data_IF_984044755413
#
_entry.id   IF_984044755413
#
_cell.length_a   1.000
_cell.length_b   1.000
_cell.length_c   1.000
_cell.angle_alpha   90.00
_cell.angle_beta   90.00
_cell.angle_gamma   90.00
#
_symmetry.space_group_name_H-M   'P 1'
#
loop_
_entity.id
_entity.type
_entity.pdbx_description
1 polymer ?
#
# COMPACT_ATOMS: atom_id res chain seq x y z
N UNK A 1 39.84 6.17 -5.18
CA UNK A 1 39.06 5.08 -4.43
C UNK A 1 39.11 5.59 -2.86
N UNK A 2 38.36 6.77 -3.00
CA UNK A 2 37.83 7.26 -1.28
C UNK A 2 37.27 5.63 -0.86
N UNK A 3 37.24 5.60 0.91
CA UNK A 3 37.21 4.69 1.57
C UNK A 3 35.54 4.65 1.52
N UNK A 4 35.29 3.33 0.88
CA UNK A 4 33.97 3.59 1.31
C UNK A 4 33.06 3.44 2.51
N UNK A 5 32.02 4.30 2.66
CA UNK A 5 31.60 4.83 3.79
C UNK A 5 30.52 3.58 4.10
N UNK A 6 30.78 2.80 5.29
CA UNK A 6 30.49 1.36 5.50
C UNK A 6 29.44 2.07 6.66
N UNK A 7 27.91 1.95 6.52
CA UNK A 7 26.94 1.91 7.26
C UNK A 7 26.31 0.48 7.93
N UNK A 8 26.23 0.70 9.22
CA UNK A 8 25.68 -0.49 9.75
C UNK A 8 24.23 -0.88 9.91
N UNK A 9 23.61 -1.91 9.11
CA UNK A 9 22.15 -1.45 9.06
C UNK A 9 21.49 -3.13 9.56
N UNK A 10 19.94 -2.28 9.99
CA UNK A 10 19.01 -3.47 11.27
C UNK A 10 18.16 -2.93 10.05
N UNK A 11 17.67 -4.36 9.66
CA UNK A 11 16.38 -5.06 9.23
C UNK A 11 15.04 -5.26 10.37
N UNK A 12 13.69 -4.83 9.67
CA UNK A 12 13.36 -5.22 10.38
C UNK A 12 12.05 -5.74 9.15
N UNK A 13 11.63 -6.95 9.62
CA UNK A 13 10.68 -7.76 8.52
C UNK A 13 10.76 -9.40 8.51
N UNK A 14 10.15 -9.87 7.72
CA UNK A 14 10.05 -11.16 7.50
C UNK A 14 10.77 -12.15 7.12
N UNK A 15 12.33 -12.97 7.89
CA UNK A 15 13.65 -13.20 7.56
C UNK A 15 13.37 -13.83 6.36
N UNK A 16 12.82 -14.90 5.76
CA UNK A 16 12.52 -15.76 5.05
C UNK A 16 11.71 -14.86 3.91
N UNK A 17 11.08 -13.95 4.10
CA UNK A 17 10.71 -12.92 2.69
C UNK A 17 11.73 -12.45 1.92
N UNK A 18 11.46 -13.07 0.87
CA UNK A 18 12.12 -12.21 -0.40
C UNK A 18 12.45 -11.03 -0.63
N UNK A 19 11.84 -9.87 0.15
CA UNK A 19 12.32 -9.14 0.89
C UNK A 19 13.58 -8.72 1.01
N UNK A 20 13.54 -9.29 2.54
CA UNK A 20 14.43 -9.56 3.32
C UNK A 20 15.73 -10.17 2.79
N UNK A 21 15.84 -11.54 2.25
CA UNK A 21 16.60 -11.93 1.61
C UNK A 21 17.03 -11.22 0.33
N UNK A 22 16.56 -10.63 -0.51
CA UNK A 22 16.75 -9.79 -1.19
C UNK A 22 18.00 -8.84 -1.23
N UNK A 23 17.33 -8.03 -0.20
CA UNK A 23 18.10 -6.62 0.25
C UNK A 23 18.92 -7.01 0.88
N UNK A 24 19.80 -8.30 1.68
CA UNK A 24 20.69 -8.54 2.36
C UNK A 24 21.71 -9.58 1.34
N UNK A 25 21.14 -9.62 0.07
CA UNK A 25 21.86 -9.95 -0.83
C UNK A 25 22.53 -9.24 -1.51
N UNK A 26 21.76 -7.72 -1.69
CA UNK A 26 22.43 -6.72 -2.08
C UNK A 26 23.29 -5.77 -0.84
N UNK A 27 22.97 -5.47 0.24
CA UNK A 27 23.90 -5.52 1.14
C UNK A 27 25.29 -6.01 1.00
N UNK A 28 25.42 -7.16 0.67
CA UNK A 28 26.96 -7.81 1.26
C UNK A 28 27.27 -7.62 -0.32
N UNK A 29 26.36 -7.64 -1.57
CA UNK A 29 26.56 -7.40 -3.20
C UNK A 29 27.44 -5.97 -3.30
N UNK A 30 27.25 -5.25 -2.45
CA UNK A 30 27.53 -3.74 -1.50
C UNK A 30 28.65 -3.62 -0.94
N UNK A 31 28.61 -4.58 -0.31
CA UNK A 31 29.78 -4.38 0.86
C UNK A 31 29.63 -3.59 2.06
N UNK A 32 28.39 -3.90 2.43
CA UNK A 32 27.93 -2.75 3.41
C UNK A 32 27.28 -3.78 4.69
N UNK A 33 27.71 -3.57 5.90
CA UNK A 33 27.26 -4.25 7.13
C UNK A 33 26.25 -4.59 7.55
N UNK A 34 25.60 -5.60 7.61
CA UNK A 34 24.11 -5.84 8.11
C UNK A 34 24.66 -6.14 9.91
N UNK A 35 24.03 -5.23 10.76
CA UNK A 35 24.34 -5.70 11.95
C UNK A 35 23.26 -6.39 12.67
N UNK A 36 21.68 -6.66 12.01
CA UNK A 36 20.58 -7.17 12.82
C UNK A 36 19.73 -7.72 11.63
N UNK A 37 18.74 -8.67 11.81
CA UNK A 37 17.49 -8.76 11.47
C UNK A 37 16.67 -9.64 12.46
N UNK A 38 15.72 -8.72 12.78
CA UNK A 38 14.39 -8.89 13.55
C UNK A 38 13.30 -9.10 12.85
N UNK A 39 12.51 -10.51 13.39
CA UNK A 39 11.26 -10.68 12.88
C UNK A 39 10.42 -9.45 13.72
N UNK A 40 9.23 -9.55 12.52
CA UNK A 40 7.86 -8.58 13.29
C UNK A 40 7.56 -9.35 13.92
N UNK A 41 7.84 -10.80 14.02
CA UNK A 41 7.32 -11.52 15.34
C UNK A 41 7.35 -11.30 16.49
N UNK A 42 8.95 -11.07 16.52
CA UNK A 42 10.13 -11.03 17.66
C UNK A 42 9.61 -9.82 18.48
N UNK A 43 9.27 -8.95 17.59
CA UNK A 43 8.86 -7.35 17.84
C UNK A 43 7.45 -6.88 18.23
N UNK A 44 6.10 -7.62 17.54
CA UNK A 44 5.21 -8.23 18.48
C UNK A 44 4.95 -8.62 19.39
N UNK A 45 5.72 -9.52 20.01
CA UNK A 45 5.98 -9.92 21.36
C UNK A 45 6.57 -8.60 22.29
N UNK A 46 7.91 -8.06 21.71
CA UNK A 46 8.42 -6.85 22.21
C UNK A 46 9.40 -6.26 21.50
N UNK A 47 8.47 -5.17 21.58
CA UNK A 47 9.36 -3.85 20.55
C UNK A 47 10.54 -3.71 21.20
N UNK A 48 10.96 -3.83 22.81
CA UNK A 48 12.13 -2.95 23.41
C UNK A 48 13.34 -4.45 22.81
N UNK A 49 13.03 -5.01 22.19
CA UNK A 49 14.07 -6.22 21.53
C UNK A 49 15.08 -5.69 20.85
N UNK A 50 14.68 -4.54 20.03
CA UNK A 50 15.61 -3.76 19.31
C UNK A 50 16.68 -2.65 20.07
N UNK A 51 15.94 -2.72 21.45
CA UNK A 51 16.80 -1.64 22.73
C UNK A 51 18.12 -2.52 22.93
N UNK A 52 18.52 -4.19 22.50
CA UNK A 52 19.36 -5.02 23.13
C UNK A 52 20.50 -4.89 21.98
N UNK A 53 20.17 -4.23 20.79
CA UNK A 53 21.26 -3.32 19.75
C UNK A 53 22.40 -3.03 20.24
N UNK A 54 23.49 -2.74 19.66
CA UNK A 54 24.80 -1.57 20.68
C UNK A 54 23.51 0.13 20.12
N UNK A 55 23.98 1.26 21.05
CA UNK A 55 23.41 2.45 20.74
C UNK A 55 24.72 2.96 19.44
N UNK A 56 25.15 2.74 18.19
CA UNK A 56 25.63 2.98 17.40
C UNK A 56 24.88 3.37 16.28
N UNK A 57 25.56 4.25 15.61
CA UNK A 57 24.49 4.90 14.41
C UNK A 57 24.64 3.51 13.38
N UNK A 58 23.09 3.52 12.87
CA UNK A 58 22.64 2.37 12.11
C UNK A 58 21.40 2.42 11.36
N UNK A 59 21.55 2.54 10.11
CA UNK A 59 20.13 2.38 9.14
C UNK A 59 19.07 1.47 9.41
N UNK A 60 18.30 2.16 9.74
CA UNK A 60 17.20 0.97 10.02
C UNK A 60 15.90 0.94 8.39
N UNK A 61 16.23 -0.42 8.35
CA UNK A 61 15.02 -0.73 7.39
C UNK A 61 13.74 -1.31 7.19
N UNK A 62 12.33 -0.89 7.89
CA UNK A 62 11.12 -1.62 8.03
C UNK A 62 10.67 -1.88 6.94
N UNK A 63 10.77 -3.33 6.61
CA UNK A 63 9.95 -4.18 5.35
C UNK A 63 8.62 -4.32 6.00
N UNK A 64 7.69 -4.97 5.05
CA UNK A 64 6.27 -5.58 5.19
C UNK A 64 5.95 -6.42 6.08
N UNK A 65 5.09 -6.52 7.26
CA UNK A 65 4.09 -7.62 7.88
C UNK A 65 3.81 -8.38 7.31
N UNK A 66 3.15 -8.56 5.89
CA UNK A 66 2.65 -9.83 5.17
C UNK A 66 3.39 -10.73 4.75
N UNK A 67 2.41 -12.04 4.64
CA UNK A 67 2.91 -13.21 4.21
C UNK A 67 3.60 -14.11 5.22
N UNK A 68 3.05 -13.77 6.52
CA UNK A 68 3.03 -14.30 7.66
C UNK A 68 2.00 -14.59 8.65
N UNK A 69 1.40 -15.96 9.02
CA UNK A 69 0.05 -16.12 9.79
C UNK A 69 0.22 -15.55 11.35
N UNK A 70 1.65 -16.22 12.00
CA UNK A 70 1.69 -15.67 13.10
C UNK A 70 1.69 -14.30 13.00
N UNK A 71 2.24 -13.22 12.45
CA UNK A 71 2.13 -11.85 12.37
C UNK A 71 0.34 -11.07 12.37
N UNK A 72 -0.28 -11.55 11.33
CA UNK A 72 -0.95 -11.63 11.34
C UNK A 72 -2.21 -11.60 12.19
N UNK A 73 -1.63 -13.37 13.37
CA UNK A 73 -2.68 -13.52 14.46
C UNK A 73 -1.95 -11.99 15.54
N UNK A 74 -0.83 -12.09 15.82
CA UNK A 74 -0.19 -11.15 16.33
C UNK A 74 -0.76 -9.96 16.35
N UNK A 75 -1.35 -9.35 14.71
CA UNK A 75 -2.00 -8.10 14.53
C UNK A 75 -2.93 -7.93 15.26
N UNK A 76 -3.75 -9.07 15.12
CA UNK A 76 -4.97 -9.24 15.59
C UNK A 76 -5.45 -8.84 17.21
N UNK A 77 -4.24 -9.75 17.80
CA UNK A 77 -4.19 -9.45 19.66
C UNK A 77 -4.02 -7.40 19.40
N UNK A 78 -3.04 -7.16 19.33
CA UNK A 78 -2.86 -5.96 19.29
C UNK A 78 -3.84 -4.52 18.69
N UNK A 79 -4.87 -5.31 17.65
CA UNK A 79 -6.05 -4.38 17.62
C UNK A 79 -6.83 -4.88 18.89
N UNK A 80 -7.53 -5.75 19.36
CA UNK A 80 -8.28 -6.17 19.96
C UNK A 80 -8.97 -5.08 20.83
N UNK A 81 -8.41 -4.31 21.66
CA UNK A 81 -9.33 -3.31 22.72
C UNK A 81 -9.40 -2.06 21.67
N UNK A 82 -8.53 -1.84 21.04
CA UNK A 82 -8.77 -0.76 19.71
C UNK A 82 -10.14 -0.70 19.28
N UNK A 83 -10.20 -2.19 18.31
CA UNK A 83 -11.30 -2.68 18.09
C UNK A 83 -12.74 -2.30 18.45
N UNK A 84 -12.39 -2.43 19.96
CA UNK A 84 -13.64 -3.14 21.13
C UNK A 84 -14.29 -1.47 21.43
N UNK A 85 -13.51 -0.64 21.68
CA UNK A 85 -13.18 0.64 21.67
C UNK A 85 -14.12 1.59 20.35
N UNK A 86 -14.13 0.85 19.28
CA UNK A 86 -14.66 1.64 18.09
C UNK A 86 -16.06 1.27 18.44
N UNK A 87 -16.79 0.48 19.33
CA UNK A 87 -18.06 -0.41 20.01
C UNK A 87 -18.53 -1.59 18.98
N UNK A 88 -17.24 -1.88 18.01
CA UNK A 88 -17.57 -3.02 17.51
C UNK A 88 -16.93 -4.17 18.34
N UNK A 89 -17.69 -5.37 18.18
CA UNK A 89 -17.18 -6.53 19.00
C UNK A 89 -16.10 -6.95 18.33
N UNK A 90 -14.74 -7.69 18.87
CA UNK A 90 -13.71 -7.65 18.24
C UNK A 90 -13.95 -9.30 17.89
N UNK A 91 -13.11 -9.53 16.92
CA UNK A 91 -12.61 -10.77 16.35
C UNK A 91 -11.54 -11.24 17.66
N UNK A 92 -11.88 -12.38 17.55
CA UNK A 92 -11.20 -13.25 18.96
C UNK A 92 -9.89 -13.63 17.85
N UNK A 93 -8.81 -13.63 18.66
CA UNK A 93 -7.10 -13.66 17.46
C UNK A 93 -7.24 -15.05 17.41
N UNK A 94 -7.01 -15.41 15.87
CA UNK A 94 -6.44 -16.78 15.63
C UNK A 94 -5.51 -17.06 14.27
N UNK A 95 -5.26 -18.04 13.85
CA UNK A 95 -4.28 -18.09 12.89
C UNK A 95 -5.46 -18.02 11.35
N UNK A 96 -4.80 -17.46 10.59
CA UNK A 96 -5.21 -16.77 9.72
C UNK A 96 -5.55 -17.64 8.11
N UNK A 97 -6.62 -18.67 7.89
CA UNK A 97 -6.22 -19.67 6.83
C UNK A 97 -5.99 -18.73 5.45
N UNK A 98 -5.29 -19.34 4.62
CA UNK A 98 -4.77 -19.11 3.54
C UNK A 98 -5.60 -18.10 2.31
N UNK A 99 -5.64 -16.60 2.37
CA UNK A 99 -6.39 -16.23 1.70
C UNK A 99 -7.92 -15.96 2.31
N UNK A 100 -7.76 -16.60 3.41
CA UNK A 100 -9.09 -15.23 4.45
C UNK A 100 -8.76 -13.90 4.25
N UNK A 101 -10.14 -13.62 4.92
CA UNK A 101 -9.90 -11.86 5.09
C UNK A 101 -10.84 -11.67 6.38
N UNK A 102 -10.12 -11.61 7.22
CA UNK A 102 -10.15 -12.12 8.78
C UNK A 102 -10.03 -10.37 9.62
N UNK A 103 -11.23 -9.64 10.21
CA UNK A 103 -10.80 -8.81 10.72
C UNK A 103 -10.01 -7.72 10.44
N UNK A 104 -10.14 -7.05 8.90
CA UNK A 104 -9.15 -6.28 8.30
C UNK A 104 -8.91 -4.81 9.22
N UNK A 105 -10.29 -4.17 10.01
CA UNK A 105 -10.24 -3.08 10.14
C UNK A 105 -9.30 -3.65 12.38
N UNK A 106 -9.15 -4.29 12.87
CA UNK A 106 -8.84 -4.81 13.86
C UNK A 106 -7.41 -5.16 13.54
N UNK A 107 -7.34 -6.40 12.26
CA UNK A 107 -5.46 -6.45 11.92
C UNK A 107 -4.99 -4.79 12.00
N UNK A 108 -5.94 -3.69 11.57
CA UNK A 108 -4.56 -2.19 10.77
C UNK A 108 -4.60 -1.68 12.07
N UNK A 109 -5.63 -1.51 12.92
CA UNK A 109 -5.49 -0.77 14.35
C UNK A 109 -4.37 -1.57 14.91
N UNK A 110 -4.45 -2.71 14.83
CA UNK A 110 -2.89 -3.30 15.74
C UNK A 110 -1.62 -3.06 14.68
N UNK A 111 -1.51 -3.06 13.67
CA UNK A 111 -0.34 -2.57 12.90
C UNK A 111 -0.21 -0.88 13.45
N UNK A 112 -0.61 -0.13 13.59
CA UNK A 112 -0.76 1.27 13.92
C UNK A 112 0.20 1.11 15.18
N UNK A 113 -0.90 0.63 16.37
CA UNK A 113 -0.47 0.96 17.55
C UNK A 113 1.17 -0.20 17.53
N UNK A 114 1.16 -0.76 16.74
CA UNK A 114 2.52 -2.15 16.26
C UNK A 114 3.89 -0.89 16.13
N UNK A 115 3.33 0.10 14.82
CA UNK A 115 4.35 1.03 14.08
C UNK A 115 5.02 1.85 15.65
N UNK A 116 3.44 2.55 16.31
CA UNK A 116 3.69 3.19 17.43
C UNK A 116 4.41 2.80 18.52
N UNK A 117 4.85 1.57 18.87
CA UNK A 117 5.87 1.50 19.78
C UNK A 117 7.14 1.04 18.71
N UNK A 118 7.35 0.91 17.73
CA UNK A 118 8.70 0.87 17.21
C UNK A 118 8.45 2.33 16.98
N UNK A 119 7.68 3.17 17.04
CA UNK A 119 8.34 4.78 16.95
C UNK A 119 8.86 5.74 18.49
N UNK A 120 8.43 4.95 19.25
CA UNK A 120 8.83 5.16 21.02
C UNK A 120 10.24 4.50 20.95
N UNK A 121 10.55 2.99 20.39
CA UNK A 121 11.70 2.73 20.67
C UNK A 121 13.10 3.67 19.64
N UNK A 122 12.51 4.28 18.27
CA UNK A 122 13.13 4.95 17.47
C UNK A 122 13.53 6.20 17.89
N UNK A 123 12.83 7.19 18.94
CA UNK A 123 13.13 7.95 19.36
C UNK A 123 14.13 7.72 20.81
N UNK A 124 14.16 6.60 21.29
CA UNK A 124 15.24 6.41 22.08
C UNK A 124 16.70 6.00 21.73
N UNK A 125 16.30 5.92 20.15
CA UNK A 125 18.27 5.29 19.61
C UNK A 125 17.89 6.61 18.79
N UNK A 126 18.35 8.32 18.78
CA UNK A 126 18.61 9.16 17.53
C UNK A 126 19.31 8.88 16.66
N UNK A 127 20.47 8.17 16.85
CA UNK A 127 21.79 7.79 16.27
C UNK A 127 21.31 6.75 14.34
N UNK A 128 19.66 6.42 15.42
CA UNK A 128 19.29 5.22 14.14
C UNK A 128 18.65 5.99 13.10
N UNK A 129 19.29 6.21 11.65
CA UNK A 129 18.59 6.87 10.67
C UNK A 129 17.52 5.87 9.97
N UNK A 130 16.02 5.89 10.12
CA UNK A 130 14.94 4.85 9.58
C UNK A 130 14.67 5.62 8.08
N UNK A 131 15.03 4.65 6.85
CA UNK A 131 15.31 4.25 5.58
C UNK A 131 13.27 5.15 5.41
N UNK A 132 12.42 4.99 6.80
CA UNK A 132 10.51 5.09 6.23
C UNK A 132 10.54 5.26 7.06
N UNK A 133 10.09 6.57 8.10
CA UNK A 133 9.33 6.38 9.51
C UNK A 133 8.24 5.70 9.41
N UNK A 134 7.78 4.96 10.76
CA UNK A 134 6.42 4.37 10.96
C UNK A 134 5.24 5.17 10.65
N UNK A 135 5.17 7.09 10.40
CA UNK A 135 4.41 7.65 10.32
C UNK A 135 3.94 7.91 9.16
N UNK A 136 5.12 7.60 7.96
CA UNK A 136 5.18 7.63 6.62
C UNK A 136 4.47 6.12 6.15
N UNK A 137 5.09 4.86 7.00
CA UNK A 137 4.40 3.91 6.31
C UNK A 137 2.78 3.90 7.10
N UNK A 138 2.51 3.83 8.44
CA UNK A 138 1.17 4.21 8.49
C UNK A 138 0.27 4.99 7.75
N UNK A 139 0.68 6.28 7.33
CA UNK A 139 -0.03 7.31 6.09
C UNK A 139 -0.39 6.36 5.17
N UNK A 140 0.52 5.68 4.63
CA UNK A 140 0.30 5.08 3.33
C UNK A 140 -0.64 3.26 3.12
N UNK A 141 -0.48 2.81 4.35
CA UNK A 141 -1.62 2.43 4.77
C UNK A 141 -3.52 2.62 5.03
N UNK A 142 -3.26 4.05 4.95
CA UNK A 142 -4.30 4.68 5.28
C UNK A 142 -4.85 5.20 3.99
N UNK A 143 -5.53 4.64 2.91
CA UNK A 143 -6.20 5.42 1.72
C UNK A 143 -7.23 6.64 1.85
N UNK A 144 -7.79 6.85 2.89
CA UNK A 144 -8.68 8.19 2.94
C UNK A 144 -7.33 9.34 3.56
N UNK A 145 -6.68 8.81 3.95
CA UNK A 145 -5.72 10.39 5.32
C UNK A 145 -4.49 10.24 3.74
N UNK A 146 -4.45 9.25 2.76
CA UNK A 146 -3.10 9.77 2.12
C UNK A 146 -4.12 10.44 1.03
N UNK A 147 -5.13 9.99 0.37
CA UNK A 147 -5.75 10.48 -0.65
C UNK A 147 -6.50 12.39 -0.09
N UNK A 148 -6.15 12.38 1.08
CA UNK A 148 -6.77 13.86 1.65
C UNK A 148 -5.81 14.62 1.87
N UNK A 149 -4.71 13.93 2.14
CA UNK A 149 -3.22 14.55 2.18
C UNK A 149 -2.68 14.86 0.69
N UNK A 150 -2.83 13.87 -0.31
CA UNK A 150 -2.42 14.48 -1.42
C UNK A 150 -2.98 15.16 -2.00
N UNK A 151 -4.47 15.53 -2.00
CA UNK A 151 -5.68 16.41 -2.10
C UNK A 151 -5.10 18.12 -1.63
N UNK A 152 -4.61 17.78 -0.43
CA UNK A 152 -4.45 19.13 0.43
C UNK A 152 -2.79 19.69 -0.24
N UNK A 153 -2.26 18.47 -1.15
CA UNK A 153 -0.74 19.29 -1.71
C UNK A 153 -1.05 20.03 -3.18
N UNK A 154 -2.79 19.73 -3.76
CA UNK A 154 -2.65 19.81 -5.09
C UNK A 154 -2.58 18.81 -5.87
N UNK A 155 -2.06 17.66 -5.64
CA UNK A 155 -2.03 16.51 -6.11
C UNK A 155 -3.23 15.70 -6.98
N UNK A 156 -3.04 15.56 -7.86
CA UNK A 156 -4.28 15.08 -8.74
C UNK A 156 -5.04 13.68 -8.07
N UNK A 157 -5.93 13.10 -7.28
CA UNK A 157 -6.00 11.98 -6.72
C UNK A 157 -7.76 11.74 -7.10
N UNK A 158 -8.33 10.43 -7.27
CA UNK A 158 -9.62 10.39 -7.45
C UNK A 158 -10.47 10.88 -6.44
N UNK A 159 -11.70 11.44 -6.77
CA UNK A 159 -12.79 12.06 -6.07
C UNK A 159 -13.19 10.82 -5.21
N UNK A 160 -12.59 11.64 -3.67
CA UNK A 160 -12.97 10.47 -2.28
C UNK A 160 -14.36 11.09 -1.95
N UNK A 161 -15.36 10.21 -1.61
CA UNK A 161 -16.80 10.75 -0.96
C UNK A 161 -16.72 10.36 0.37
N UNK A 162 -17.29 10.84 1.30
CA UNK A 162 -17.65 10.42 2.57
C UNK A 162 -18.54 9.34 2.62
N UNK A 163 -17.75 8.01 3.28
CA UNK A 163 -18.72 7.25 3.50
C UNK A 163 -20.34 7.09 4.41
N UNK A 164 -21.30 7.23 3.69
CA UNK A 164 -22.27 6.82 5.31
C UNK A 164 -22.36 6.25 5.82
N UNK A 165 -22.44 7.23 7.28
CA UNK A 165 -22.22 6.54 8.43
C UNK A 165 -23.40 5.35 9.05
N UNK A 166 -22.91 4.57 10.00
CA UNK A 166 -23.85 3.87 10.37
C UNK A 166 -25.57 4.30 10.60
N UNK A 167 -25.72 5.41 11.01
CA UNK A 167 -26.70 6.21 11.21
C UNK A 167 -27.50 6.22 9.52
N UNK A 168 -27.08 6.48 9.10
CA UNK A 168 -27.71 6.61 7.51
C UNK A 168 -28.05 4.91 7.11
N UNK A 169 -27.04 4.14 7.31
CA UNK A 169 -27.28 3.03 6.25
C UNK A 169 -28.57 2.00 7.16
N UNK A 170 -28.94 2.12 9.19
CA UNK A 170 -29.72 1.91 9.77
C UNK A 170 -30.72 2.40 8.88
N UNK A 171 -31.00 3.09 7.93
CA UNK A 171 -33.02 3.37 7.67
C UNK A 171 -32.69 2.91 6.37
N UNK A 172 -32.07 2.38 5.31
CA UNK A 172 -31.71 1.39 4.02
C UNK A 172 -30.38 1.36 4.21
N UNK A 173 -30.18 -0.20 2.84
CA UNK A 173 -29.34 -1.11 2.87
C UNK A 173 -28.06 -0.22 2.62
N UNK A 174 -26.80 -0.97 2.78
CA UNK A 174 -25.48 -0.56 2.37
C UNK A 174 -26.03 -0.44 0.70
N UNK A 175 -26.08 -1.35 0.47
CA UNK A 175 -26.40 -1.10 -1.54
C UNK A 175 -27.03 0.48 -2.06
N UNK A 176 -28.20 0.74 -1.42
CA UNK A 176 -28.95 1.67 -1.08
C UNK A 176 -28.55 2.81 -1.33
N UNK A 177 -27.81 3.23 -0.24
CA UNK A 177 -27.00 4.28 0.38
C UNK A 177 -25.91 4.89 -0.35
N UNK A 178 -25.42 3.68 -1.21
CA UNK A 178 -23.99 3.86 -1.90
C UNK A 178 -24.70 4.31 -3.05
N UNK A 179 -26.06 4.25 -3.59
CA UNK A 179 -26.39 3.98 -5.04
C UNK A 179 -26.63 5.34 -5.13
N UNK A 180 -27.70 5.72 -3.92
CA UNK A 180 -28.08 7.03 -3.78
C UNK A 180 -27.21 8.31 -3.37
N UNK A 181 -25.98 7.98 -2.62
CA UNK A 181 -24.58 9.05 -2.65
C UNK A 181 -24.01 9.23 -3.87
N UNK A 182 -23.98 7.96 -4.87
CA UNK A 182 -23.34 7.79 -6.43
C UNK A 182 -24.64 8.92 -7.17
N UNK A 183 -25.81 8.75 -7.39
CA UNK A 183 -26.86 9.46 -7.96
C UNK A 183 -26.73 10.99 -7.44
N UNK A 184 -26.31 11.18 -6.34
CA UNK A 184 -26.18 12.73 -6.21
C UNK A 184 -25.08 13.54 -6.52
N UNK A 185 -24.33 12.72 -6.85
CA UNK A 185 -22.93 13.22 -7.20
C UNK A 185 -23.10 12.91 -8.56
N UNK A 186 -23.93 12.89 -9.35
CA UNK A 186 -23.75 12.10 -11.01
C UNK A 186 -23.24 11.10 -11.35
N UNK A 187 -22.26 10.31 -10.42
CA UNK A 187 -21.31 9.18 -10.87
C UNK A 187 -22.02 8.07 -11.15
N UNK A 188 -21.65 7.11 -12.13
CA UNK A 188 -22.28 5.91 -12.57
C UNK A 188 -21.24 4.66 -11.74
N UNK A 189 -19.67 4.95 -11.70
CA UNK A 189 -19.10 3.91 -10.64
C UNK A 189 -18.57 4.87 -10.03
N UNK A 190 -18.29 3.87 -8.76
CA UNK A 190 -17.01 3.92 -7.61
C UNK A 190 -16.87 2.75 -7.00
N UNK A 191 -14.91 2.53 -6.90
CA UNK A 191 -14.31 1.76 -6.22
C UNK A 191 -14.91 2.11 -4.28
N UNK A 192 -15.21 1.15 -3.95
CA UNK A 192 -15.43 0.84 -2.43
C UNK A 192 -14.10 -0.19 -2.43
N UNK A 193 -13.33 0.13 -1.29
CA UNK A 193 -12.09 -0.55 -1.28
C UNK A 193 -11.83 -0.26 0.23
N UNK A 194 -11.24 -1.38 0.94
CA UNK A 194 -10.51 -1.38 2.68
C UNK A 194 -10.25 -0.25 2.63
N UNK A 195 -10.47 0.76 3.68
CA UNK A 195 -9.08 2.04 3.87
C UNK A 195 -7.99 1.43 4.31
N UNK A 196 -7.69 0.26 4.86
CA UNK A 196 -6.23 -0.71 5.15
C UNK A 196 -6.36 -1.37 4.29
N UNK A 197 -5.06 -1.94 4.04
CA UNK A 197 -4.39 -2.36 3.07
C UNK A 197 -4.33 -2.13 1.84
N UNK A 198 -3.20 -3.59 0.94
CA UNK A 198 -2.70 -3.43 -0.06
C UNK A 198 -2.71 -4.24 -1.39
N UNK A 199 -2.74 -4.40 -1.99
CA UNK A 199 -2.69 -5.31 -3.35
C UNK A 199 -3.73 -5.18 -4.12
N UNK A 200 -4.57 -4.23 -4.49
CA UNK A 200 -6.20 -4.64 -4.59
C UNK A 200 -7.07 -5.87 -3.98
N UNK A 201 -6.77 -6.20 -2.74
CA UNK A 201 -7.65 -7.46 -2.03
C UNK A 201 -8.86 -6.46 -1.50
N UNK A 202 -10.18 -7.04 -1.23
CA UNK A 202 -11.14 -6.54 -0.61
C UNK A 202 -11.46 -5.19 -1.26
N UNK A 203 -11.95 -5.06 -2.98
CA UNK A 203 -12.44 -4.28 -2.91
C UNK A 203 -13.60 -4.59 -3.86
N UNK A 204 -14.95 -3.80 -4.23
CA UNK A 204 -16.08 -3.70 -4.88
C UNK A 204 -15.53 -2.73 -6.08
N UNK A 205 -15.87 -2.95 -7.48
CA UNK A 205 -16.37 -1.62 -8.46
C UNK A 205 -17.73 -1.56 -8.57
N UNK A 206 -18.65 -0.55 -7.94
CA UNK A 206 -19.75 -0.41 -7.82
C UNK A 206 -20.26 0.16 -9.08
N UNK A 207 -21.33 0.13 -9.55
CA UNK A 207 -21.75 -0.11 -10.68
C UNK A 207 -23.75 1.34 -9.91
N UNK A 208 -23.47 2.33 -10.57
CA UNK A 208 -25.08 2.80 -10.29
C UNK A 208 -26.24 1.58 -10.56
N UNK A 209 -26.06 0.96 -11.54
CA UNK A 209 -27.09 0.23 -12.39
C UNK A 209 -27.05 -1.25 -10.87
N UNK A 210 -26.73 -1.55 -10.18
CA UNK A 210 -26.81 -2.17 -8.81
C UNK A 210 -26.14 -3.54 -9.05
N UNK A 211 -24.94 -3.62 -9.62
CA UNK A 211 -24.16 -4.71 -9.68
C UNK A 211 -22.50 -3.84 -8.98
N UNK A 212 -21.76 -4.99 -8.16
CA UNK A 212 -20.40 -4.60 -8.62
C UNK A 212 -19.48 -5.89 -8.90
N UNK A 213 -18.12 -5.40 -9.17
CA UNK A 213 -16.87 -6.34 -9.57
C UNK A 213 -15.94 -6.88 -8.49
N UNK A 214 -15.95 -7.51 -7.73
CA UNK A 214 -15.23 -7.86 -6.59
C UNK A 214 -14.26 -9.24 -6.42
N UNK A 215 -13.01 -9.48 -5.98
CA UNK A 215 -12.51 -10.51 -5.94
C UNK A 215 -12.72 -11.20 -4.26
N UNK A 216 -13.66 -10.75 -3.44
CA UNK A 216 -14.33 -11.24 -2.45
C UNK A 216 -15.25 -12.25 -2.60
N UNK A 217 -15.30 -13.12 -1.87
CA UNK A 217 -15.83 -14.20 -2.00
C UNK A 217 -16.45 -14.80 -0.64
N UNK A 218 -17.02 -15.05 -0.46
CA UNK A 218 -18.19 -15.57 0.93
C UNK A 218 -18.19 -17.41 0.94
N UNK A 219 -17.32 -17.74 1.59
CA UNK A 219 -18.02 -19.22 2.11
C UNK A 219 -18.56 -19.64 3.44
N UNK A 220 -19.42 -19.78 3.51
CA UNK A 220 -20.37 -19.97 4.72
C UNK A 220 -20.23 -18.72 5.66
N UNK A 221 -19.44 -18.47 6.63
CA UNK A 221 -19.33 -17.07 7.40
C UNK A 221 -18.46 -16.21 7.27
N UNK A 222 -16.96 -17.01 6.29
CA UNK A 222 -15.78 -16.68 5.90
C UNK A 222 -15.64 -15.58 4.60
N UNK A 223 -14.86 -14.83 4.56
CA UNK A 223 -14.37 -14.26 3.97
C UNK A 223 -13.26 -14.85 3.19
N UNK A 224 -13.25 -14.54 1.83
CA UNK A 224 -11.84 -14.78 1.31
C UNK A 224 -11.52 -13.99 -0.15
N UNK A 225 -9.94 -13.65 -0.08
CA UNK A 225 -9.83 -13.13 -1.62
C UNK A 225 -9.58 -14.58 -2.02
N UNK A 226 -10.71 -14.42 -3.30
CA UNK A 226 -10.47 -15.40 -4.41
C UNK A 226 -9.27 -15.19 -5.45
N UNK A 227 -8.85 -14.05 -5.75
CA UNK A 227 -7.88 -13.42 -6.48
C UNK A 227 -8.61 -13.54 -7.89
N UNK A 228 -10.05 -13.44 -7.96
CA UNK A 228 -10.59 -13.70 -9.59
C UNK A 228 -11.46 -12.64 -9.48
N UNK A 229 -11.90 -11.94 -10.18
CA UNK A 229 -12.50 -10.93 -10.76
C UNK A 229 -14.15 -11.42 -11.02
N UNK A 230 -14.95 -11.20 -10.23
CA UNK A 230 -16.79 -11.81 -10.40
C UNK A 230 -17.31 -10.17 -10.31
N UNK A 231 -18.93 -11.03 -11.12
CA UNK A 231 -19.57 -9.76 -11.17
C UNK A 231 -20.59 -10.63 -9.57
N UNK A 232 -21.47 -9.48 -9.06
CA UNK A 232 -22.10 -9.58 -8.03
C UNK A 232 -23.23 -9.04 -7.80
N UNK A 233 -24.44 -9.30 -7.57
CA UNK A 233 -25.43 -8.58 -7.06
C UNK A 233 -26.38 -8.93 -6.24
N UNK A 234 -27.65 -8.39 -5.93
CA UNK A 234 -28.85 -8.34 -5.13
C UNK A 234 -27.72 -8.74 -3.67
N UNK A 235 -28.42 -9.96 -2.95
CA UNK A 235 -28.00 -10.14 -1.41
C UNK A 235 -26.43 -10.30 -1.60
N UNK A 236 -25.38 -10.99 -2.46
CA UNK A 236 -24.23 -10.74 -2.63
C UNK A 236 -23.58 -9.76 -2.63
N UNK A 237 -24.16 -8.78 -3.05
CA UNK A 237 -23.77 -7.37 -3.91
C UNK A 237 -23.52 -6.58 -2.33
N UNK A 238 -25.10 -7.02 -1.05
CA UNK A 238 -25.18 -6.43 0.03
C UNK A 238 -24.17 -6.61 1.25
N UNK A 239 -23.94 -8.20 0.81
CA UNK A 239 -23.06 -8.92 1.59
C UNK A 239 -21.89 -8.22 1.81
N UNK A 240 -21.43 -7.70 0.71
CA UNK A 240 -20.10 -7.48 0.76
C UNK A 240 -19.61 -6.22 0.80
N UNK A 241 -20.54 -5.56 0.29
CA UNK A 241 -20.45 -4.26 0.54
C UNK A 241 -20.65 -3.36 2.23
N UNK A 242 -21.66 -4.14 2.88
CA UNK A 242 -21.78 -4.10 4.12
C UNK A 242 -20.89 -4.40 4.84
N UNK A 243 -19.81 -6.21 4.74
CA UNK A 243 -18.67 -6.40 4.80
C UNK A 243 -17.70 -4.71 4.56
N UNK A 244 -17.67 -4.32 3.81
CA UNK A 244 -16.47 -3.27 3.36
C UNK A 244 -16.58 -2.42 3.83
N UNK A 245 -17.87 -1.74 4.40
CA UNK A 245 -18.35 -0.56 5.32
C UNK A 245 -17.91 -0.82 6.48
N UNK A 246 -18.40 -1.91 7.19
CA UNK A 246 -17.95 -2.35 8.17
C UNK A 246 -17.31 -2.42 8.79
N UNK A 247 -15.69 -2.63 7.78
CA UNK A 247 -14.51 -2.77 8.58
C UNK A 247 -13.76 -1.42 8.02
N UNK A 248 -14.62 -0.65 7.50
CA UNK A 248 -14.06 1.10 7.40
C UNK A 248 -13.56 1.10 6.13
N UNK A 249 -14.59 1.52 4.87
CA UNK A 249 -14.26 1.51 3.64
C UNK A 249 -13.50 3.02 3.14
N UNK A 250 -12.93 3.04 2.44
CA UNK A 250 -12.52 4.29 2.14
C UNK A 250 -13.20 3.93 0.14
N UNK A 251 -14.77 5.17 -0.14
CA UNK A 251 -14.97 4.98 -1.10
C UNK A 251 -14.42 6.08 -2.50
N UNK A 252 -14.26 6.42 -3.49
CA UNK A 252 -13.50 7.34 -4.34
C UNK A 252 -14.50 6.97 -5.07
N UNK A 253 -14.47 7.80 -6.94
CA UNK A 253 -14.65 7.90 -8.08
C UNK A 253 -13.84 7.19 -8.63
N UNK A 254 -14.65 6.09 -9.50
CA UNK A 254 -13.81 4.51 -10.67
C UNK A 254 -13.72 5.87 -11.72
N UNK A 255 -12.54 6.19 -12.04
CA UNK A 255 -11.93 6.66 -13.13
C UNK A 255 -11.82 6.43 -13.99
N UNK A 256 -11.78 6.83 -15.30
CA UNK A 256 -11.41 6.21 -16.42
C UNK A 256 -10.27 5.73 -16.97
N UNK A 257 -9.58 4.92 -17.11
CA UNK A 257 -8.23 4.63 -16.92
C UNK A 257 -7.65 4.95 -19.06
N UNK A 258 -7.26 5.44 -19.18
CA UNK A 258 -6.41 5.56 -20.50
C UNK A 258 -6.16 4.10 -20.69
N UNK A 259 -5.77 3.69 -22.08
CA UNK A 259 -5.37 2.07 -22.76
C UNK A 259 -4.20 2.28 -23.29
N UNK A 260 -3.36 1.89 -23.28
CA UNK A 260 -1.60 1.85 -23.52
C UNK A 260 -2.06 0.65 -25.10
N UNK A 261 -1.98 0.76 -25.95
CA UNK A 261 -2.05 -0.41 -27.18
C UNK A 261 -3.70 -1.36 -27.19
N UNK A 262 -4.18 -0.75 -26.55
CA UNK A 262 -5.68 -1.78 -26.83
C UNK A 262 -5.91 -1.71 -25.01
N UNK A 263 -5.03 -2.02 -24.16
CA UNK A 263 -5.37 -2.80 -22.86
C UNK A 263 -5.24 -1.40 -21.71
N UNK A 264 -5.71 -1.66 -20.61
CA UNK A 264 -5.65 -0.56 -19.37
C UNK A 264 -4.35 -0.65 -19.09
N UNK A 265 -4.03 0.48 -18.79
CA UNK A 265 -2.58 0.61 -17.68
C UNK A 265 -2.77 1.55 -16.28
N UNK A 266 -1.92 1.27 -15.55
CA UNK A 266 -0.91 2.02 -14.63
C UNK A 266 0.49 1.87 -14.29
N UNK A 267 0.93 3.11 -13.94
CA UNK A 267 2.51 3.05 -13.58
C UNK A 267 2.58 2.68 -12.01
N UNK A 268 3.82 1.24 -11.59
CA UNK A 268 4.30 1.93 -10.44
C UNK A 268 5.11 2.61 -10.58
N UNK A 269 5.51 3.73 -9.99
CA UNK A 269 6.69 4.62 -9.93
C UNK A 269 7.33 4.46 -8.57
N UNK A 270 8.51 3.74 -8.68
CA UNK A 270 9.22 3.82 -7.17
C UNK A 270 10.40 5.46 -6.94
N UNK A 271 9.16 5.81 -6.08
CA UNK A 271 10.24 7.40 -5.57
C UNK A 271 11.64 6.59 -4.97
N UNK A 272 12.83 7.08 -5.27
CA UNK A 272 13.92 6.34 -4.44
C UNK A 272 14.95 8.28 -4.37
N UNK A 273 15.56 8.62 -3.38
CA UNK A 273 15.83 9.65 -3.02
C UNK A 273 15.44 11.01 -3.88
N UNK A 274 13.97 11.56 -3.57
CA UNK A 274 13.39 12.19 -4.57
C UNK A 274 13.53 12.22 -6.08
N UNK A 275 14.06 10.99 -6.56
CA UNK A 275 14.10 10.81 -8.28
C UNK A 275 12.75 9.65 -8.17
N UNK A 276 11.60 9.90 -9.47
CA UNK A 276 11.21 8.46 -9.96
C UNK A 276 12.13 7.80 -10.66
N UNK A 277 13.00 6.42 -9.56
CA UNK A 277 14.10 6.12 -9.79
C UNK A 277 13.46 5.04 -11.08
N UNK A 278 12.72 4.07 -10.63
CA UNK A 278 11.87 3.19 -11.59
C UNK A 278 11.04 3.35 -11.84
N UNK A 279 10.26 2.87 -12.84
CA UNK A 279 9.07 3.33 -13.23
C UNK A 279 8.09 1.74 -14.35
N UNK A 280 7.00 1.49 -13.79
CA UNK A 280 6.93 0.10 -14.35
C UNK A 280 5.28 0.34 -15.04
N UNK A 281 5.06 0.14 -16.26
CA UNK A 281 3.98 0.10 -16.96
C UNK A 281 3.44 -1.19 -16.25
N UNK A 282 1.99 -1.68 -15.70
CA UNK A 282 1.77 -2.27 -15.45
C UNK A 282 -0.02 -2.39 -16.72
N UNK A 283 -0.14 -3.25 -17.02
CA UNK A 283 -1.01 -3.43 -18.40
C UNK A 283 -2.18 -4.89 -17.86
N UNK A 284 -3.35 -4.55 -18.56
CA UNK A 284 -4.26 -5.41 -18.04
C UNK A 284 -5.41 -5.44 -19.12
N UNK A 285 -6.04 -6.67 -19.55
CA UNK A 285 -6.90 -6.66 -20.51
C UNK A 285 -8.26 -6.40 -19.61
N UNK A 286 -8.25 -5.93 -18.04
CA UNK A 286 -9.14 -5.41 -17.03
C UNK A 286 -9.18 -4.42 -16.68
N UNK A 287 -9.70 -3.48 -16.12
CA UNK A 287 -9.59 -1.82 -15.45
C UNK A 287 -7.81 -2.41 -14.20
N UNK A 288 -8.16 -3.51 -13.38
CA UNK A 288 -7.42 -3.82 -12.27
C UNK A 288 -5.96 -4.35 -13.19
N UNK A 289 -5.22 -4.02 -12.83
CA UNK A 289 -3.79 -4.00 -13.63
C UNK A 289 -2.70 -4.89 -12.61
N UNK A 290 -3.17 -5.18 -11.60
CA UNK A 290 -1.74 -5.33 -10.93
C UNK A 290 -1.22 -6.64 -11.24
N UNK A 291 0.35 -7.14 -11.26
CA UNK A 291 0.42 -7.98 -11.88
C UNK A 291 0.18 -9.22 -11.52
N UNK A 292 -0.02 -9.64 -10.52
CA UNK A 292 -0.29 -10.49 -9.38
C UNK A 292 -2.13 -11.05 -9.98
N UNK A 293 -2.55 -9.99 -10.38
CA UNK A 293 -3.81 -10.42 -10.47
C UNK A 293 -4.09 -10.48 -12.38
N UNK A 294 -2.97 -11.11 -12.93
CA UNK A 294 -2.78 -11.33 -14.73
C UNK A 294 -2.66 -10.32 -15.39
N UNK A 295 -2.12 -9.35 -14.90
CA UNK A 295 -1.26 -8.03 -15.73
C UNK A 295 -0.25 -8.18 -15.92
N UNK A 296 0.71 -7.84 -16.96
CA UNK A 296 1.89 -7.87 -17.17
C UNK A 296 2.59 -6.55 -18.18
N UNK A 297 3.68 -6.59 -17.31
CA UNK A 297 4.71 -5.08 -17.73
C UNK A 297 4.44 -4.64 -19.13
N UNK A 298 4.58 -3.78 -19.23
CA UNK A 298 4.48 -2.62 -20.84
C UNK A 298 5.34 -2.10 -20.63
N UNK A 299 5.51 -1.09 -21.69
CA UNK A 299 6.25 -0.16 -22.39
C UNK A 299 6.41 1.17 -21.66
N UNK A 300 7.35 1.60 -21.33
CA UNK A 300 7.30 2.59 -20.62
C UNK A 300 7.62 4.31 -21.80
N UNK A 301 8.71 3.47 -22.14
CA UNK A 301 8.76 4.47 -24.08
C UNK A 301 8.06 4.63 -24.60
N UNK A 302 7.09 3.41 -25.05
CA UNK A 302 5.88 3.43 -25.85
C UNK A 302 4.62 4.56 -24.58
N UNK A 303 4.50 4.09 -23.42
CA UNK A 303 3.72 5.41 -23.24
C UNK A 303 4.37 6.79 -22.76
N UNK A 304 5.66 6.92 -22.64
CA UNK A 304 5.86 8.39 -22.68
C UNK A 304 5.71 9.31 -23.94
N UNK A 305 6.21 8.44 -25.46
CA UNK A 305 5.52 9.25 -26.71
C UNK A 305 4.61 9.20 -26.95
N UNK A 306 3.50 8.57 -25.76
CA UNK A 306 2.07 8.51 -26.52
C UNK A 306 1.70 9.99 -25.45
N UNK A 307 2.01 9.93 -24.37
CA UNK A 307 1.81 11.10 -23.55
C UNK A 307 2.14 12.24 -23.51
N UNK A 308 3.37 12.47 -24.61
CA UNK A 308 3.82 13.66 -24.63
C UNK A 308 5.44 14.26 -23.52
N UNK A 309 6.07 15.27 -23.65
CA UNK A 309 6.75 15.02 -22.56
C UNK A 309 5.97 15.93 -21.29
N UNK A 310 4.98 17.03 -21.44
CA UNK A 310 4.12 17.35 -20.11
C UNK A 310 3.46 17.13 -19.79
N UNK A 311 2.86 15.64 -20.15
CA UNK A 311 2.11 14.95 -19.69
C UNK A 311 2.55 14.42 -18.36
N UNK A 312 3.92 14.10 -18.67
CA UNK A 312 4.56 12.82 -17.61
C UNK A 312 5.35 13.76 -17.05
N UNK A 313 5.69 14.87 -17.07
CA UNK A 313 6.58 15.54 -16.29
C UNK A 313 5.80 16.09 -15.03
N UNK A 314 4.38 16.42 -15.43
CA UNK A 314 3.28 16.46 -14.37
C UNK A 314 3.10 15.43 -13.74
N UNK A 315 3.14 14.13 -14.02
CA UNK A 315 3.08 12.99 -13.14
C UNK A 315 4.12 13.07 -12.01
N UNK A 316 5.09 13.02 -12.96
CA UNK A 316 6.66 13.11 -12.18
C UNK A 316 6.34 13.92 -10.86
N UNK A 317 6.44 15.23 -11.51
CA UNK A 317 6.33 16.48 -9.93
C UNK A 317 5.31 16.07 -9.54
N UNK A 318 4.14 15.44 -9.74
CA UNK A 318 3.12 14.96 -8.40
C UNK A 318 3.88 13.91 -7.56
N UNK A 319 4.54 13.07 -8.32
CA UNK A 319 4.91 11.78 -7.52
C UNK A 319 5.98 12.53 -6.60
N UNK A 320 6.99 13.70 -6.82
CA UNK A 320 7.63 14.20 -6.58
C UNK A 320 7.06 14.93 -4.93
N UNK A 321 6.03 15.63 -5.24
CA UNK A 321 5.17 16.44 -4.14
C UNK A 321 4.80 15.28 -3.02
N UNK A 322 4.20 14.41 -3.43
CA UNK A 322 4.23 13.30 -2.40
C UNK A 322 5.12 12.53 -1.79
N UNK A 323 6.13 12.30 -2.55
CA UNK A 323 7.63 12.02 -2.25
C UNK A 323 7.67 12.77 -0.72
N UNK A 324 8.03 13.90 -0.96
CA UNK A 324 8.86 15.29 -0.12
C UNK A 324 7.77 15.42 0.85
N UNK A 325 6.24 15.21 0.83
CA UNK A 325 5.27 14.99 2.07
C UNK A 325 5.41 13.81 3.34
N UNK A 326 5.86 12.96 2.70
CA UNK A 326 7.16 11.68 3.18
C UNK A 326 8.20 11.69 4.07
N UNK A 327 8.25 11.45 5.04
CA UNK A 327 9.55 11.32 5.82
C UNK A 327 10.40 10.00 5.49
N UNK A 328 10.17 9.72 3.80
CA UNK A 328 11.07 8.55 3.74
C UNK A 328 12.17 8.38 2.48
N UNK A 329 12.68 7.70 2.13
CA UNK A 329 13.87 7.68 1.17
C UNK A 329 13.05 7.12 -0.23
N UNK A 330 12.46 5.99 -0.11
CA UNK A 330 11.65 5.26 -1.09
C UNK A 330 10.05 5.06 -0.83
N UNK A 331 9.53 5.41 -1.95
CA UNK A 331 8.46 5.31 -1.92
C UNK A 331 7.56 4.92 -3.12
N UNK A 332 6.63 3.92 -3.45
CA UNK A 332 6.17 3.48 -4.41
C UNK A 332 4.81 4.16 -4.86
N UNK A 333 4.40 5.11 -5.70
CA UNK A 333 3.61 5.48 -5.82
C UNK A 333 2.57 4.78 -6.99
N UNK A 334 1.24 4.46 -7.08
CA UNK A 334 1.05 4.26 -8.21
C UNK A 334 -0.08 5.27 -9.18
N UNK A 335 0.03 5.37 -10.36
CA UNK A 335 0.03 6.43 -11.11
C UNK A 335 -0.95 6.02 -12.38
N UNK A 336 -2.35 6.95 -12.33
CA UNK A 336 -3.33 6.55 -13.60
C UNK A 336 -2.96 7.58 -14.54
N UNK A 337 -3.09 7.36 -15.85
CA UNK A 337 -3.67 8.54 -16.80
C UNK A 337 -5.23 8.29 -16.96
N UNK A 338 -5.65 9.24 -17.35
CA UNK A 338 -7.17 9.19 -17.71
C UNK A 338 -7.21 9.46 -19.57
N UNK A 339 -8.43 8.68 -20.05
CA UNK A 339 -8.47 8.51 -21.35
C UNK A 339 -8.02 9.13 -22.25
N UNK A 340 -7.80 10.75 -21.97
CA UNK A 340 -7.26 11.80 -22.82
C UNK A 340 -5.60 12.04 -23.04
N UNK A 341 -5.13 10.72 -22.50
CA UNK A 341 -3.45 10.87 -21.91
C UNK A 341 -3.14 12.35 -21.48
N UNK A 342 -4.11 13.14 -21.03
CA UNK A 342 -3.91 14.42 -20.58
C UNK A 342 -3.18 14.80 -19.26
N UNK A 343 -4.03 13.97 -18.52
CA UNK A 343 -4.37 13.90 -16.97
C UNK A 343 -4.01 12.84 -16.31
N UNK A 344 -3.48 13.14 -15.14
CA UNK A 344 -2.78 11.44 -14.10
C UNK A 344 -4.01 11.85 -12.79
N UNK A 345 -3.80 10.79 -12.33
CA UNK A 345 -3.97 10.57 -10.91
C UNK A 345 -3.00 9.81 -10.60
N UNK A 346 -2.59 9.99 -9.11
CA UNK A 346 -1.88 9.36 -8.10
C UNK A 346 -3.02 8.31 -7.43
N UNK A 347 -3.24 7.38 -7.35
CA UNK A 347 -4.30 6.01 -6.36
C UNK A 347 -3.92 5.77 -5.36
N UNK A 348 -2.66 5.04 -5.18
CA UNK A 348 -2.11 4.82 -4.20
C UNK A 348 -0.87 4.87 -4.09
N UNK A 349 -0.26 5.04 -2.54
CA UNK A 349 1.31 4.97 -2.43
C UNK A 349 1.32 3.81 -1.50
N UNK A 350 2.86 3.31 -1.48
CA UNK A 350 3.33 1.85 -0.62
C UNK A 350 4.40 2.19 -0.47
N UNK A 351 4.57 2.17 1.17
CA UNK A 351 5.45 2.77 1.88
C UNK A 351 6.98 0.57 1.73
N UNK A 352 6.25 -0.23 1.23
CA UNK A 352 7.03 -1.06 0.52
C UNK A 352 7.20 -1.99 -0.84
N UNK A 353 7.11 -0.35 -1.58
CA UNK A 353 6.60 -0.87 -3.42
C UNK A 353 7.72 -0.89 -3.99
N UNK A 354 8.66 -1.35 -3.52
CA UNK A 354 10.34 -1.62 -4.28
C UNK A 354 10.90 -2.83 -4.40
N UNK A 355 10.02 -3.64 -4.00
CA UNK A 355 9.71 -5.35 -4.60
C UNK A 355 9.11 -4.86 -6.13
N UNK A 356 9.94 -4.85 -6.75
CA UNK A 356 10.30 -4.87 -8.38
C UNK A 356 11.20 -5.97 -9.13
N UNK A 357 10.58 -7.00 -9.32
CA UNK A 357 11.50 -8.22 -9.51
C UNK A 357 12.24 -7.16 -10.96
N UNK A 358 13.07 -8.48 -11.30
CA UNK A 358 13.88 -7.90 -12.75
C UNK A 358 14.01 -6.76 -13.60
N UNK A 359 13.76 -5.84 -11.96
CA UNK A 359 14.21 -3.89 -12.93
C UNK A 359 15.47 -3.42 -12.67
N UNK A 360 16.22 -3.41 -13.15
CA UNK A 360 17.70 -2.31 -13.58
C UNK A 360 17.80 -1.62 -13.84
N UNK A 361 18.66 -0.58 -13.26
CA UNK A 361 18.92 0.74 -13.80
C UNK A 361 20.82 0.87 -14.18
N UNK A 362 20.97 1.40 -14.93
CA UNK A 362 22.58 1.30 -14.71
C UNK A 362 23.60 0.04 -14.38
N UNK A 363 22.39 -1.07 -14.55
CA UNK A 363 23.16 -2.60 -14.25
C UNK A 363 22.82 -2.94 -13.06
N UNK A 364 22.43 -1.83 -12.21
CA UNK A 364 22.08 -2.02 -10.77
C UNK A 364 20.11 -3.19 -10.54
N UNK A 365 20.29 -3.56 -9.51
CA UNK A 365 18.81 -4.23 -9.11
C UNK A 365 18.18 -2.75 -7.86
N UNK A 366 17.09 -2.89 -8.17
CA UNK A 366 16.12 -1.79 -7.21
C UNK A 366 17.34 -1.78 -5.22
N UNK A 367 17.70 -2.47 -4.74
CA UNK A 367 17.74 -2.84 -3.33
C UNK A 367 19.45 -1.67 -3.72
N UNK A 368 20.07 -2.75 -5.08
CA UNK A 368 21.36 -1.90 -5.18
C UNK A 368 21.59 -0.61 -5.35
N UNK A 369 20.62 0.15 -6.03
CA UNK A 369 20.43 1.59 -6.28
C UNK A 369 20.16 2.20 -5.02
N UNK A 370 19.13 1.80 -4.25
CA UNK A 370 18.71 2.19 -2.79
C UNK A 370 20.32 2.47 -2.04
N UNK A 371 20.39 1.03 -1.73
CA UNK A 371 21.93 0.89 -1.22
C UNK A 371 22.96 2.20 -1.21
N UNK A 372 23.07 2.27 -3.24
CA UNK A 372 24.57 3.12 -3.13
C UNK A 372 23.47 4.62 -2.53
N UNK A 373 22.36 4.62 -3.24
CA UNK A 373 21.97 6.52 -3.30
C UNK A 373 22.13 6.70 -1.82
N UNK A 374 21.64 5.28 -0.75
CA UNK A 374 21.39 5.82 0.75
C UNK A 374 23.02 6.43 1.29
N UNK A 375 24.07 5.78 0.70
CA UNK A 375 25.36 5.48 1.15
C UNK A 375 25.89 7.04 0.82
N UNK A 376 25.47 7.39 -0.41
CA UNK A 376 25.69 8.22 -1.44
C UNK A 376 25.24 9.84 -0.38
N UNK A 377 24.03 9.76 0.46
CA UNK A 377 23.45 10.73 0.42
C UNK A 377 23.82 10.85 2.25
N UNK A 378 24.42 9.89 3.11
CA UNK A 378 24.43 9.14 4.28
C UNK A 378 25.95 9.81 4.86
N UNK A 379 27.21 9.25 3.81
CA UNK A 379 28.17 9.79 3.89
C UNK A 379 29.02 11.39 3.58
#
# INVERSE_FOLDING_TARGET
MGARTELAWILVGNPDNRRIVGFREALATRGQPELAVLSHEQLLSDPSALLALPDEPATVRIDSVGESTQVEQALLEWGYEARAAEGVEPTRPRLVEHGEVLAPRQQHLGFLRYLGALSLVFRARPSWRLMVSPASIALSFDKSRACAAYRALGVPVPEAFEVPTESVLRSRSTRDGLIELMRGREVEQVFVKLRSGSSASCLCALSARGYGMTTLERSGERWYNSLRVRRVEGEKLEAVLAFLVGEGAHVERAERKARLAGAYFDCRVLMIANEPAFTVVRQSRHPITNLHLGGWRGDVELLRERLGPGAWDRAMESCLRVMEYHAAFHLGLDVMFETDFSRHRIIESNAFGDLIPNSRRDGRTVYEWEIEEWVRLSG
#
